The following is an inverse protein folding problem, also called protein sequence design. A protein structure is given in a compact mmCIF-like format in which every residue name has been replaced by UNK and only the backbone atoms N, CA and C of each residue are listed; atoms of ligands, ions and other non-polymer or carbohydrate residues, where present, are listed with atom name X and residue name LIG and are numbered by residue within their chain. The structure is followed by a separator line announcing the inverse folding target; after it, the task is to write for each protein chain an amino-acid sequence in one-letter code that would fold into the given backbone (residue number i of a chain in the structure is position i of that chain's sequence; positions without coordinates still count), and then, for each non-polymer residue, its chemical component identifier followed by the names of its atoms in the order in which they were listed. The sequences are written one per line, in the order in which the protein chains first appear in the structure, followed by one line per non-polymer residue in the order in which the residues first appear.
data_IF_277403389967
#
_entry.id   IF_277403389967
#
_cell.length_a   1.000
_cell.length_b   1.000
_cell.length_c   1.000
_cell.angle_alpha   90.00
_cell.angle_beta   90.00
_cell.angle_gamma   90.00
#
_symmetry.space_group_name_H-M   'P 1'
#
loop_
_entity.id
_entity.type
_entity.pdbx_description
1 polymer ?
#
# COMPACT_ATOMS: atom_id res chain seq x y z
N UNK A 1 18.44 -17.84 -15.58
CA UNK A 1 16.96 -17.58 -15.77
C UNK A 1 16.38 -16.34 -14.88
N UNK A 2 16.05 -15.12 -15.81
CA UNK A 2 15.91 -14.04 -15.41
C UNK A 2 13.83 -13.86 -15.45
N UNK A 3 13.20 -13.79 -14.82
CA UNK A 3 11.59 -13.81 -15.43
C UNK A 3 11.49 -12.74 -15.62
N UNK A 4 10.91 -12.10 -16.61
CA UNK A 4 10.66 -10.85 -17.52
C UNK A 4 9.09 -11.17 -16.89
N UNK A 5 8.93 -10.38 -15.64
CA UNK A 5 7.39 -9.91 -15.45
C UNK A 5 6.51 -9.53 -16.97
N UNK A 6 6.74 -10.09 -17.68
CA UNK A 6 5.74 -9.92 -19.05
C UNK A 6 4.15 -9.44 -18.89
N UNK A 7 4.17 -8.38 -17.70
CA UNK A 7 2.88 -7.28 -18.18
C UNK A 7 2.91 -6.84 -19.34
N UNK A 8 2.23 -7.25 -20.02
CA UNK A 8 2.02 -6.78 -21.42
C UNK A 8 1.73 -4.89 -21.21
N UNK A 9 2.26 -4.11 -21.82
CA UNK A 9 2.13 -3.04 -22.51
C UNK A 9 1.30 -3.04 -23.77
N UNK A 10 -0.29 -2.63 -23.12
CA UNK A 10 -1.13 -2.95 -24.42
C UNK A 10 -2.28 -3.38 -23.94
N UNK A 11 -2.63 -4.20 -22.84
CA UNK A 11 -4.17 -4.38 -22.10
C UNK A 11 -4.62 -3.09 -22.55
N UNK A 12 -5.65 -2.38 -23.27
CA UNK A 12 -6.68 -1.68 -23.32
C UNK A 12 -7.26 -2.00 -22.18
N UNK A 13 -7.05 -1.91 -20.73
CA UNK A 13 -8.38 -1.99 -19.62
C UNK A 13 -9.03 -2.19 -19.66
N UNK A 14 -10.38 -2.94 -19.19
CA UNK A 14 -11.68 -2.75 -19.40
C UNK A 14 -12.06 -1.37 -18.15
N UNK A 15 -12.68 -0.44 -18.85
CA UNK A 15 -13.08 0.37 -17.80
C UNK A 15 -14.19 -0.44 -16.57
N UNK A 16 -13.94 -0.17 -15.51
CA UNK A 16 -14.89 -0.93 -14.50
C UNK A 16 -16.01 -0.41 -14.87
N UNK A 17 -17.25 -1.33 -14.59
CA UNK A 17 -18.56 -1.24 -15.38
C UNK A 17 -19.12 -0.32 -14.41
N UNK A 18 -19.97 0.33 -14.81
CA UNK A 18 -20.66 1.41 -13.92
C UNK A 18 -21.79 0.71 -12.76
N UNK A 19 -21.74 -0.28 -12.58
CA UNK A 19 -22.57 -1.48 -11.45
C UNK A 19 -20.89 -1.53 -10.15
N UNK A 20 -19.64 -1.43 -10.96
CA UNK A 20 -18.64 -1.75 -9.84
C UNK A 20 -18.35 0.34 -9.29
N UNK A 21 -18.70 0.93 -10.43
CA UNK A 21 -18.38 2.24 -9.82
C UNK A 21 -19.10 2.21 -8.87
N UNK A 22 -19.97 2.28 -9.33
CA UNK A 22 -21.56 2.94 -7.79
C UNK A 22 -21.51 1.85 -6.87
N UNK A 23 -21.46 0.56 -6.41
CA UNK A 23 -20.80 -0.62 -5.62
C UNK A 23 -19.45 0.03 -4.76
N UNK A 24 -18.55 0.64 -5.25
CA UNK A 24 -17.11 0.90 -4.64
C UNK A 24 -17.52 2.17 -3.94
N UNK A 25 -18.99 2.93 -4.64
CA UNK A 25 -18.73 4.57 -4.31
C UNK A 25 -19.52 4.38 -2.68
N UNK A 26 -20.06 3.08 -2.23
CA UNK A 26 -20.57 2.76 -0.87
C UNK A 26 -19.27 2.16 -0.47
N UNK A 27 -18.38 2.16 -0.58
CA UNK A 27 -17.30 1.17 0.08
C UNK A 27 -17.06 2.59 1.56
N UNK A 28 -17.04 2.02 2.42
CA UNK A 28 -16.82 2.67 3.87
C UNK A 28 -15.34 2.51 4.39
N UNK A 29 -14.98 1.48 4.26
CA UNK A 29 -13.56 1.11 4.63
C UNK A 29 -12.53 0.07 3.65
N UNK A 30 -11.34 -0.35 3.87
CA UNK A 30 -10.96 -1.34 3.33
C UNK A 30 -9.89 -2.01 3.84
N UNK A 31 -10.21 -3.31 4.45
CA UNK A 31 -9.51 -3.99 5.28
C UNK A 31 -7.85 -4.52 4.95
N UNK A 32 -7.09 -4.42 5.20
CA UNK A 32 -5.34 -3.92 5.32
C UNK A 32 -4.79 -5.20 6.19
N UNK A 33 -5.30 -5.67 7.13
CA UNK A 33 -5.46 -6.85 7.79
C UNK A 33 -6.17 -6.80 8.36
N UNK A 34 -6.53 -8.69 9.22
CA UNK A 34 -7.71 -9.25 9.87
C UNK A 34 -7.89 -7.93 10.89
N UNK A 35 -6.94 -7.35 12.01
CA UNK A 35 -7.26 -6.12 12.84
C UNK A 35 -7.66 -4.44 12.41
N UNK A 36 -6.74 -4.53 10.99
CA UNK A 36 -6.81 -3.39 10.72
C UNK A 36 -7.76 -2.54 9.00
N UNK A 37 -8.37 -1.66 9.37
CA UNK A 37 -9.65 -1.29 8.43
C UNK A 37 -9.31 -0.23 8.18
N UNK A 38 -8.66 0.61 6.70
CA UNK A 38 -8.81 2.12 6.37
C UNK A 38 -10.19 2.61 6.85
N UNK A 39 -9.97 3.84 7.07
CA UNK A 39 -10.99 5.11 7.59
C UNK A 39 -12.47 4.38 8.72
N UNK A 40 -12.22 3.18 9.27
CA UNK A 40 -12.49 2.59 10.48
C UNK A 40 -11.90 2.50 11.78
N UNK A 41 -10.56 1.54 11.66
CA UNK A 41 -9.81 1.01 12.82
C UNK A 41 -9.23 2.63 13.53
N UNK A 42 -9.50 2.37 14.68
CA UNK A 42 -8.98 3.91 15.37
C UNK A 42 -7.22 3.15 15.87
N UNK A 43 -6.44 4.03 16.47
CA UNK A 43 -5.73 3.86 17.31
C UNK A 43 -6.08 3.23 18.58
N UNK A 44 -6.75 2.89 19.32
CA UNK A 44 -6.83 2.24 20.67
C UNK A 44 -7.16 0.71 20.22
N UNK A 45 -7.73 0.25 18.78
CA UNK A 45 -7.93 -0.85 18.74
C UNK A 45 -6.62 -1.57 17.98
N UNK A 46 -5.65 -0.75 17.44
CA UNK A 46 -4.52 -1.11 17.13
C UNK A 46 -3.38 -1.30 18.26
N UNK A 47 -4.08 -1.44 19.33
CA UNK A 47 -2.50 -1.23 20.87
C UNK A 47 -2.79 -3.13 21.29
N UNK A 48 -3.22 -3.58 21.01
CA UNK A 48 -3.88 -5.45 21.81
C UNK A 48 -2.89 -5.73 20.57
N UNK A 49 -3.11 -5.81 19.39
CA UNK A 49 -2.69 -6.59 17.65
C UNK A 49 -0.70 -6.26 18.13
N UNK A 50 -0.39 -4.67 18.32
CA UNK A 50 1.36 -4.43 18.07
C UNK A 50 1.55 -5.26 19.67
N UNK A 51 0.77 -5.09 21.03
CA UNK A 51 1.55 -5.89 22.20
C UNK A 51 1.92 -7.05 21.78
N UNK A 52 0.63 -7.97 21.04
CA UNK A 52 1.35 -8.96 21.02
C UNK A 52 1.81 -9.33 20.25
N UNK A 53 2.34 -8.59 18.80
CA UNK A 53 3.17 -8.65 17.76
C UNK A 53 5.01 -8.36 18.38
N UNK A 54 4.81 -7.34 19.70
CA UNK A 54 5.86 -6.94 20.19
C UNK A 54 6.30 -8.22 21.39
N UNK A 55 5.74 -8.95 21.60
CA UNK A 55 5.53 -10.47 22.39
C UNK A 55 6.45 -11.11 22.19
N UNK A 56 5.62 -11.65 20.33
CA UNK A 56 5.74 -12.45 19.38
C UNK A 56 7.57 -11.89 19.26
N UNK A 57 7.73 -11.13 18.07
CA UNK A 57 8.78 -10.71 17.88
C UNK A 57 9.68 -10.22 19.09
N UNK A 58 9.63 -9.95 20.23
CA UNK A 58 10.54 -9.54 21.19
C UNK A 58 11.40 -8.41 20.61
N UNK A 59 13.02 -8.14 21.19
CA UNK A 59 13.88 -7.36 21.18
C UNK A 59 14.06 -7.49 19.32
N UNK A 60 13.14 -7.75 18.03
CA UNK A 60 13.24 -7.28 16.88
C UNK A 60 12.18 -6.74 16.29
N UNK A 61 11.13 -6.29 16.91
CA UNK A 61 10.49 -4.92 16.67
C UNK A 61 10.64 -4.22 17.28
N UNK A 62 11.09 -2.82 16.93
CA UNK A 62 10.99 -1.63 17.42
C UNK A 62 9.20 -0.36 16.98
N UNK A 63 9.18 -0.30 17.85
CA UNK A 63 8.13 0.50 17.82
C UNK A 63 8.78 1.76 18.00
N UNK A 64 7.80 3.17 17.12
CA UNK A 64 8.00 4.69 17.23
C UNK A 64 6.58 4.83 17.20
N UNK A 65 6.33 5.96 18.13
CA UNK A 65 5.19 6.95 17.56
C UNK A 65 5.92 8.20 17.91
N UNK A 66 4.83 9.59 16.74
CA UNK A 66 4.75 10.71 16.69
C UNK A 66 3.88 11.63 16.12
N UNK A 67 4.13 12.55 15.78
CA UNK A 67 3.08 13.12 14.58
C UNK A 67 2.83 13.12 13.69
N UNK A 68 1.90 12.65 12.61
CA UNK A 68 1.90 12.23 11.47
C UNK A 68 1.98 14.13 10.25
N UNK A 69 2.71 13.92 9.59
CA UNK A 69 2.74 14.88 8.71
C UNK A 69 1.63 14.56 7.30
N UNK A 70 1.56 13.62 7.00
CA UNK A 70 0.82 12.83 6.71
C UNK A 70 -1.38 12.98 6.35
N UNK A 71 -1.00 12.79 8.06
CA UNK A 71 -2.68 12.85 8.37
C UNK A 71 -2.86 13.97 9.34
N UNK A 72 -1.99 14.54 9.37
CA UNK A 72 -2.38 15.67 10.59
C UNK A 72 -2.50 15.21 12.18
N UNK A 73 -2.40 13.66 12.11
CA UNK A 73 -2.87 13.24 13.66
C UNK A 73 -1.40 12.67 13.92
N UNK A 74 -1.41 11.26 14.52
CA UNK A 74 -0.32 10.49 14.89
C UNK A 74 -0.11 9.16 13.94
N UNK A 75 1.07 8.95 14.16
CA UNK A 75 1.90 8.07 13.42
C UNK A 75 2.24 6.83 14.37
N UNK A 76 1.86 5.51 13.80
CA UNK A 76 2.86 4.12 14.83
C UNK A 76 3.50 3.19 13.72
N UNK A 77 4.76 3.42 13.86
CA UNK A 77 5.79 2.98 13.00
C UNK A 77 6.08 1.67 13.66
N UNK A 78 6.22 0.14 12.72
CA UNK A 78 6.73 -1.22 13.47
C UNK A 78 7.67 -1.71 12.33
N UNK A 79 8.97 -1.45 12.85
CA UNK A 79 10.40 -1.47 12.17
C UNK A 79 10.30 -3.25 12.85
N UNK A 80 10.86 -4.05 11.48
CA UNK A 80 11.38 -5.75 11.59
C UNK A 80 13.23 -5.19 11.63
N UNK A 81 13.95 -5.44 12.76
CA UNK A 81 14.99 -5.93 12.44
C UNK A 81 15.87 -7.22 11.81
N UNK A 82 14.98 -7.87 11.88
CA UNK A 82 14.89 -9.57 11.53
C UNK A 82 14.70 -9.34 9.56
N UNK A 83 15.49 -10.43 8.96
CA UNK A 83 15.14 -10.52 7.49
C UNK A 83 14.03 -11.09 6.99
N UNK A 84 13.65 -12.27 8.00
CA UNK A 84 12.22 -12.68 7.30
C UNK A 84 11.23 -11.94 7.56
N UNK A 85 10.84 -10.89 8.44
CA UNK A 85 9.44 -10.01 8.11
C UNK A 85 8.55 -9.59 9.11
N UNK A 86 7.88 -9.23 9.11
CA UNK A 86 6.64 -9.54 10.19
C UNK A 86 4.64 -9.93 9.44
N UNK A 87 4.58 -10.13 10.13
CA UNK A 87 2.52 -10.60 10.25
C UNK A 87 2.57 -11.61 8.84
N UNK A 88 3.65 -12.63 8.88
CA UNK A 88 3.37 -13.63 8.04
C UNK A 88 3.69 -12.99 6.20
N UNK A 89 4.07 -11.73 6.53
CA UNK A 89 4.08 -11.00 5.34
C UNK A 89 5.73 -11.11 4.96
N UNK A 90 6.08 -12.05 3.92
CA UNK A 90 7.41 -12.25 3.64
C UNK A 90 8.45 -10.65 3.71
N UNK A 91 9.80 -10.62 3.54
CA UNK A 91 10.12 -9.36 3.81
C UNK A 91 9.29 -8.05 4.28
N UNK A 92 8.24 -8.02 4.65
CA UNK A 92 7.99 -6.90 5.14
C UNK A 92 8.48 -6.46 6.56
N UNK A 93 9.25 -5.23 6.46
CA UNK A 93 10.39 -4.84 7.37
C UNK A 93 9.75 -3.21 7.98
N UNK A 94 9.18 -3.06 7.31
CA UNK A 94 8.06 -1.81 8.16
C UNK A 94 6.91 -1.84 7.79
N UNK A 95 6.18 -1.72 8.96
CA UNK A 95 4.18 -0.86 8.73
C UNK A 95 4.10 0.02 9.20
N UNK A 96 3.71 0.73 8.57
CA UNK A 96 3.81 2.49 9.14
C UNK A 96 1.94 2.80 9.07
N UNK A 97 1.18 3.16 10.28
CA UNK A 97 -0.18 3.68 10.41
C UNK A 97 -0.18 4.77 10.46
N UNK A 98 -1.17 5.33 10.13
CA UNK A 98 -0.99 6.90 10.00
C UNK A 98 -2.44 7.02 10.20
N UNK A 99 -2.69 7.72 11.42
CA UNK A 99 -4.35 8.22 12.07
C UNK A 99 -4.44 9.79 11.79
N UNK A 100 -5.70 10.55 11.31
CA UNK A 100 -5.81 11.45 11.85
C UNK A 100 -6.19 11.78 13.21
N UNK A 101 -6.39 13.35 13.19
CA UNK A 101 -6.72 14.03 14.61
C UNK A 101 -7.85 13.55 15.45
N UNK A 102 -8.57 12.89 14.87
CA UNK A 102 -9.82 11.88 15.40
C UNK A 102 -9.26 10.85 15.78
N UNK A 103 -8.09 10.09 15.50
CA UNK A 103 -7.87 9.26 15.51
C UNK A 103 -8.33 7.99 14.96
N UNK A 104 -8.25 7.98 13.64
CA UNK A 104 -8.91 7.22 12.89
C UNK A 104 -7.83 6.84 11.91
N UNK A 105 -7.87 5.40 11.82
CA UNK A 105 -6.01 5.19 10.40
C UNK A 105 -7.23 5.63 9.03
N UNK A 106 -6.15 5.95 8.32
CA UNK A 106 -6.71 7.22 7.42
C UNK A 106 -5.21 6.86 6.55
N UNK A 107 -3.97 6.20 6.55
CA UNK A 107 -2.89 5.91 5.50
C UNK A 107 -2.10 4.61 6.45
N UNK A 108 -2.19 3.52 5.48
CA UNK A 108 -1.34 2.30 5.84
C UNK A 108 0.20 2.17 5.08
N UNK A 109 1.71 1.48 5.50
CA UNK A 109 2.11 2.01 4.25
C UNK A 109 3.28 0.75 4.72
N UNK A 110 3.15 -0.21 3.40
CA UNK A 110 3.95 -1.45 3.85
C UNK A 110 5.69 -1.18 3.26
N UNK A 111 6.30 -1.53 4.02
CA UNK A 111 7.98 -1.67 3.27
C UNK A 111 8.31 -2.96 3.05
N UNK A 112 8.47 -3.27 2.21
CA UNK A 112 8.73 -4.85 1.66
C UNK A 112 10.06 -4.66 0.96
N UNK A 113 10.90 -5.55 1.61
CA UNK A 113 12.11 -5.68 1.18
C UNK A 113 12.02 -7.07 0.05
N UNK A 114 12.33 -6.59 -1.13
CA UNK A 114 12.61 -6.99 -2.92
C UNK A 114 12.94 -8.32 -2.78
N UNK A 115 14.40 -8.34 -1.44
CA UNK A 115 15.08 -9.72 -1.53
C UNK A 115 15.52 -10.05 -2.52
N UNK A 116 16.90 -10.67 -2.59
CA UNK A 116 17.73 -11.51 -3.83
C UNK A 116 16.76 -11.38 -5.43
N UNK A 117 16.91 -11.03 -6.02
CA UNK A 117 16.52 -10.77 -7.83
C UNK A 117 14.55 -11.35 -7.53
N UNK A 118 14.13 -9.82 -6.47
CA UNK A 118 13.42 -9.77 -6.15
C UNK A 118 12.09 -10.63 -5.61
N UNK A 119 12.62 -11.88 -4.90
CA UNK A 119 11.95 -13.29 -4.39
C UNK A 119 10.46 -12.59 -3.28
N UNK A 120 10.73 -11.22 -3.10
CA UNK A 120 9.17 -11.21 -2.50
C UNK A 120 8.21 -10.20 -2.88
N UNK A 121 8.68 -9.97 -4.11
CA UNK A 121 7.62 -8.56 -4.99
C UNK A 121 6.32 -9.75 -6.13
N UNK A 122 7.01 -10.95 -5.97
CA UNK A 122 5.95 -11.49 -6.80
C UNK A 122 4.77 -12.20 -5.97
N UNK A 123 4.97 -12.59 -5.00
CA UNK A 123 3.80 -12.88 -3.57
C UNK A 123 3.37 -11.83 -3.02
N UNK A 124 4.12 -10.69 -3.29
CA UNK A 124 3.18 -9.40 -2.43
C UNK A 124 1.82 -8.98 -3.74
N UNK A 125 2.69 -9.09 -4.95
CA UNK A 125 1.48 -8.73 -5.74
C UNK A 125 0.34 -9.25 -6.03
N UNK A 126 0.48 -10.54 -6.13
CA UNK A 126 -0.26 -11.75 -5.79
C UNK A 126 -1.32 -11.70 -4.82
N UNK A 127 -0.87 -11.16 -3.78
CA UNK A 127 -2.10 -11.06 -2.26
C UNK A 127 -2.46 -10.17 -2.59
N UNK A 128 -1.81 -8.94 -3.34
CA UNK A 128 -2.80 -7.72 -3.48
C UNK A 128 -3.82 -7.80 -4.21
N UNK A 129 -3.64 -8.16 -5.54
CA UNK A 129 -4.00 -8.88 -6.40
C UNK A 129 -5.58 -9.84 -6.10
N UNK A 130 -5.14 -10.87 -5.82
CA UNK A 130 -6.32 -11.86 -4.90
C UNK A 130 -6.87 -11.60 -3.66
N UNK A 131 -6.72 -10.39 -2.88
CA UNK A 131 -7.43 -9.46 -1.80
C UNK A 131 -8.67 -8.22 -2.72
N UNK A 132 -7.91 -7.68 -3.72
CA UNK A 132 -8.25 -6.28 -3.80
C UNK A 132 -9.34 -6.57 -5.42
N UNK A 133 -9.16 -7.49 -6.25
CA UNK A 133 -9.41 -8.11 -7.43
C UNK A 133 -11.41 -8.08 -7.46
N UNK A 134 -11.60 -8.37 -6.39
CA UNK A 134 -13.11 -8.19 -5.94
C UNK A 134 -13.73 -6.91 -5.67
N UNK A 135 -12.98 -6.08 -5.82
CA UNK A 135 -13.21 -4.51 -5.32
C UNK A 135 -12.64 -3.52 -6.84
N UNK A 136 -11.59 -3.82 -7.53
CA UNK A 136 -11.08 -3.14 -8.45
C UNK A 136 -9.87 -4.00 -9.20
N UNK A 137 -9.88 -3.72 -10.30
CA UNK A 137 -9.08 -4.32 -11.18
C UNK A 137 -7.77 -3.94 -10.86
N UNK A 138 -6.57 -4.24 -11.37
CA UNK A 138 -5.82 -3.07 -11.13
C UNK A 138 -4.99 -2.36 -12.06
N UNK A 139 -4.53 -0.96 -11.76
CA UNK A 139 -4.03 -0.65 -12.98
C UNK A 139 -2.20 -0.52 -13.04
N UNK A 140 -1.77 -1.35 -14.40
CA UNK A 140 -0.32 -0.92 -14.44
C UNK A 140 -0.05 0.70 -14.89
N UNK A 141 0.66 1.16 -14.06
CA UNK A 141 0.92 2.59 -14.14
C UNK A 141 2.72 2.32 -14.60
N UNK A 142 3.35 2.98 -15.54
CA UNK A 142 4.99 2.86 -16.20
C UNK A 142 5.17 4.32 -16.08
N UNK A 143 6.29 4.88 -15.57
CA UNK A 143 6.73 6.56 -16.46
C UNK A 143 6.89 6.14 -17.88
N UNK A 144 6.65 6.88 -19.09
CA UNK A 144 7.16 6.86 -19.92
C UNK A 144 8.25 7.43 -20.35
N UNK A 145 8.77 8.25 -19.21
CA UNK A 145 9.70 9.14 -20.13
C UNK A 145 11.23 8.74 -19.09
N UNK A 146 10.65 7.57 -17.97
CA UNK A 146 12.08 7.52 -17.29
C UNK A 146 12.83 5.99 -17.77
N UNK A 147 14.28 6.92 -17.57
CA UNK A 147 15.04 4.95 -18.14
C UNK A 147 14.83 4.27 -17.03
N UNK A 148 14.66 4.19 -15.82
CA UNK A 148 13.82 3.00 -14.63
C UNK A 148 12.28 3.19 -15.18
N UNK A 149 12.51 1.56 -15.68
CA UNK A 149 11.04 0.72 -15.89
C UNK A 149 10.60 0.43 -14.55
N UNK A 150 10.61 2.10 -13.36
CA UNK A 150 10.10 1.65 -12.48
C UNK A 150 8.06 1.52 -12.40
N UNK A 151 7.46 0.36 -12.04
CA UNK A 151 5.90 0.22 -12.55
C UNK A 151 4.84 0.57 -10.90
N UNK A 152 4.20 0.81 -11.06
CA UNK A 152 3.00 1.10 -9.95
C UNK A 152 1.87 0.79 -10.80
N UNK A 153 1.70 -0.81 -9.56
CA UNK A 153 0.34 -1.25 -9.09
C UNK A 153 -0.76 -0.09 -8.96
N UNK A 154 -1.87 0.16 -9.28
CA UNK A 154 -2.95 0.80 -8.59
C UNK A 154 -4.48 0.57 -8.99
N UNK A 155 -4.98 0.15 -7.34
CA UNK A 155 -6.53 -0.40 -7.43
C UNK A 155 -7.44 1.14 -7.09
N UNK A 156 -7.68 1.51 -7.77
CA UNK A 156 -8.79 2.71 -7.72
C UNK A 156 -10.05 1.87 -7.21
N UNK A 157 -10.44 2.37 -5.61
CA UNK A 157 -11.79 2.02 -5.24
C UNK A 157 -12.77 3.11 -4.18
N UNK A 158 -13.43 3.48 -5.41
CA UNK A 158 -14.12 5.15 -4.92
C UNK A 158 -13.46 5.82 -3.94
N UNK A 159 -13.49 6.04 -2.87
CA UNK A 159 -12.20 7.41 -2.41
C UNK A 159 -11.17 6.83 -1.72
N UNK A 160 -10.81 5.26 -1.85
CA UNK A 160 -9.21 4.77 -1.64
C UNK A 160 -8.83 4.69 -2.69
N UNK A 161 -7.60 4.69 -2.63
CA UNK A 161 -6.51 4.01 -3.34
C UNK A 161 -5.30 2.65 -2.55
N UNK A 162 -4.87 2.04 -3.30
CA UNK A 162 -4.03 1.31 -2.92
C UNK A 162 -2.89 1.31 -4.38
N UNK A 163 -1.84 1.83 -3.60
CA UNK A 163 -0.81 2.14 -4.77
C UNK A 163 0.72 0.44 -4.27
N UNK A 164 1.27 0.15 -5.11
CA UNK A 164 2.35 -0.81 -5.03
C UNK A 164 2.98 -0.19 -5.83
N UNK A 165 4.47 0.63 -6.00
CA UNK A 165 5.27 0.86 -6.12
C UNK A 165 6.15 -0.18 -6.16
N UNK A 166 6.88 -0.60 -7.48
CA UNK A 166 8.00 -1.39 -7.76
C UNK A 166 9.39 -1.11 -8.87
N UNK A 167 10.00 -0.23 -7.81
CA UNK A 167 11.14 -0.08 -8.29
C UNK A 167 11.97 -0.96 -8.99
N UNK A 168 12.64 -0.76 -10.37
CA UNK A 168 13.50 -1.27 -10.97
C UNK A 168 14.88 -1.66 -10.35
N UNK A 169 15.37 0.08 -9.44
CA UNK A 169 16.68 -0.51 -8.94
C UNK A 169 15.95 0.48 -7.18
N UNK A 170 16.67 -0.60 -6.37
CA UNK A 170 16.14 0.15 -4.73
C UNK A 170 15.77 -1.43 -3.91
N UNK A 171 16.21 -1.38 -2.40
CA UNK A 171 15.91 -2.46 -1.87
C UNK A 171 14.23 -2.57 -1.34
N UNK A 172 13.64 -1.85 -1.36
CA UNK A 172 11.76 -2.08 -0.98
C UNK A 172 10.80 -1.34 -2.10
N UNK A 173 9.89 -2.58 -2.19
CA UNK A 173 8.57 -2.01 -2.51
C UNK A 173 7.89 -1.43 -1.36
N UNK A 174 7.12 -0.75 -1.91
CA UNK A 174 6.05 0.11 -1.25
C UNK A 174 4.70 -0.28 -1.49
N UNK A 175 3.90 -0.58 -0.08
CA UNK A 175 2.11 -0.91 -0.55
C UNK A 175 1.63 0.11 0.28
N UNK A 176 0.87 1.39 -0.65
CA UNK A 176 0.53 2.67 0.30
C UNK A 176 -1.37 1.87 0.25
N UNK A 177 -2.12 2.13 1.66
CA UNK A 177 -3.05 1.76 1.65
C UNK A 177 -3.59 3.36 2.41
N UNK A 178 -4.74 3.95 1.54
CA UNK A 178 -5.38 5.52 1.68
C UNK A 178 -6.28 5.98 0.71
N UNK A 179 -6.88 7.08 1.20
CA UNK A 179 -7.97 8.03 0.51
C UNK A 179 -7.01 8.46 -0.60
N UNK A 180 -7.78 8.54 -2.11
CA UNK A 180 -6.90 9.13 -3.20
C UNK A 180 -6.51 10.42 -2.77
N UNK A 181 -7.53 11.50 -1.96
CA UNK A 181 -6.92 12.79 -1.32
C UNK A 181 -5.50 12.58 -0.94
N UNK A 182 -5.21 12.02 -0.06
CA UNK A 182 -3.95 11.64 0.81
C UNK A 182 -2.76 11.31 -0.15
N UNK A 183 -3.07 10.21 -1.22
CA UNK A 183 -2.35 9.83 -2.41
C UNK A 183 -2.27 10.82 -3.44
N UNK A 184 -3.02 11.47 -3.85
CA UNK A 184 -2.50 12.43 -4.49
C UNK A 184 -2.00 13.54 -3.70
N UNK A 185 -1.99 14.08 -2.67
CA UNK A 185 -0.93 14.68 -1.97
C UNK A 185 0.24 14.38 -2.04
N UNK A 186 0.52 13.53 -1.45
CA UNK A 186 1.53 12.36 -1.79
C UNK A 186 2.45 12.40 -2.70
N UNK A 187 2.01 12.15 -4.01
CA UNK A 187 2.64 12.27 -5.46
C UNK A 187 2.87 13.39 -5.95
N UNK A 188 1.95 14.52 -5.39
CA UNK A 188 2.27 15.77 -5.89
C UNK A 188 3.67 16.25 -4.95
N UNK A 189 3.90 16.16 -4.13
CA UNK A 189 5.09 16.68 -2.93
C UNK A 189 6.23 15.57 -4.07
N UNK A 190 5.89 14.24 -4.48
CA UNK A 190 7.15 13.72 -4.77
C UNK A 190 7.39 13.63 -6.30
N UNK A 191 6.16 14.60 -7.08
CA UNK A 191 6.64 14.95 -8.45
C UNK A 191 6.09 13.88 -8.98
N UNK A 192 5.10 13.04 -8.63
CA UNK A 192 4.78 11.60 -9.67
C UNK A 192 3.59 11.40 -9.62
N UNK A 193 2.70 12.71 -9.58
CA UNK A 193 1.24 12.84 -9.67
C UNK A 193 0.94 12.66 -11.27
N UNK A 194 1.92 12.96 -12.57
CA UNK A 194 1.34 12.66 -13.64
C UNK A 194 1.57 11.14 -14.22
N UNK A 195 2.08 10.20 -13.35
CA UNK A 195 1.98 8.67 -13.68
C UNK A 195 0.38 8.33 -13.43
N UNK A 196 -0.23 8.72 -12.69
CA UNK A 196 -1.64 8.88 -12.26
C UNK A 196 -2.52 9.35 -13.60
N UNK A 197 -2.15 9.99 -13.85
CA UNK A 197 -2.92 10.65 -14.75
C UNK A 197 -4.32 11.58 -14.49
N UNK A 198 -5.96 11.13 -15.10
CA UNK A 198 -6.88 11.54 -14.33
C UNK A 198 -7.69 10.32 -13.28
N UNK A 199 -6.75 9.42 -13.44
CA UNK A 199 -7.45 7.98 -12.44
C UNK A 199 -7.75 8.25 -10.68
N UNK A 200 -7.01 9.36 -9.96
CA UNK A 200 -7.38 9.57 -8.75
C UNK A 200 -8.28 10.84 -8.92
N UNK A 201 -8.86 11.76 -9.99
CA UNK A 201 -9.83 12.10 -9.81
C UNK A 201 -11.09 11.84 -10.21
N UNK A 202 -11.45 10.36 -10.55
CA UNK A 202 -12.50 9.95 -10.73
C UNK A 202 -13.01 9.58 -9.23
#
# INVERSE_FOLDING_TARGET
MVFAILLASGATQARPTDAQIARNNFVQSIPVLPWLKLAETTVHEVRTPIQQLKNQYQGALLIQEGTSAETGGMFINLSMALPQGMLNEPGLQMLTLDFDERKILQMVVFRVNRGWKDRNLTPLVERMTGRYRNLAEPDFLGDPDSEATDKTLLFDIGRFAIEVRLPQHGTYATATFTTKTILKRLRTVDSTIQIFGDILDR
#
